data_IF_377688641714
#
_entry.id   IF_377688641714
#
_cell.length_a   1.000
_cell.length_b   1.000
_cell.length_c   1.000
_cell.angle_alpha   90.00
_cell.angle_beta   90.00
_cell.angle_gamma   90.00
#
_symmetry.space_group_name_H-M   'P 1'
#
loop_
_entity.id
_entity.type
_entity.pdbx_description
1 polymer ?
#
# COMPACT_ATOMS: atom_id res chain seq x y z
N UNK A 1 -13.46 7.31 18.21
CA UNK A 1 -11.90 6.92 18.43
C UNK A 1 -11.09 8.02 18.61
N UNK A 2 -11.45 9.12 19.43
CA UNK A 2 -10.17 9.74 19.67
C UNK A 2 -8.67 9.43 19.30
N UNK A 3 -8.12 10.46 18.58
CA UNK A 3 -6.51 10.64 18.13
C UNK A 3 -5.69 9.95 19.23
N UNK A 4 -5.79 10.01 20.25
CA UNK A 4 -4.95 9.51 21.66
C UNK A 4 -5.13 7.46 21.32
N UNK A 5 -6.42 6.90 21.42
CA UNK A 5 -6.54 6.02 21.34
C UNK A 5 -6.47 5.25 20.91
N UNK A 6 -6.62 5.81 19.27
CA UNK A 6 -6.38 5.07 18.02
C UNK A 6 -4.83 4.82 17.70
N UNK A 7 -3.54 5.70 18.16
CA UNK A 7 -2.22 5.78 18.21
C UNK A 7 -2.25 5.03 19.12
N UNK A 8 -2.28 4.78 20.27
CA UNK A 8 -2.71 3.79 21.44
C UNK A 8 -2.71 2.54 20.81
N UNK A 9 -3.90 2.04 20.26
CA UNK A 9 -3.94 0.74 19.29
C UNK A 9 -2.68 0.17 18.82
N UNK A 10 -2.36 1.27 17.81
CA UNK A 10 -1.43 1.09 16.86
C UNK A 10 -0.23 0.60 17.81
N UNK A 11 0.39 1.11 18.64
CA UNK A 11 1.51 0.66 19.57
C UNK A 11 1.56 -0.20 19.87
N UNK A 12 0.39 -0.70 20.50
CA UNK A 12 0.05 -1.49 21.19
C UNK A 12 0.25 -3.35 20.20
N UNK A 13 -0.27 -3.10 19.30
CA UNK A 13 -0.30 -4.04 18.20
C UNK A 13 1.18 -4.12 17.78
N UNK A 14 2.01 -2.88 17.66
CA UNK A 14 3.62 -2.94 17.21
C UNK A 14 4.10 -3.94 18.07
N UNK A 15 3.71 -3.46 19.41
CA UNK A 15 4.37 -3.93 20.27
C UNK A 15 4.39 -5.85 20.73
N UNK A 16 2.80 -6.52 20.10
CA UNK A 16 2.55 -7.74 19.94
C UNK A 16 2.94 -8.22 18.25
N UNK A 17 3.17 -7.47 17.49
CA UNK A 17 3.66 -8.20 15.91
C UNK A 17 5.18 -7.94 15.92
N UNK A 18 5.46 -6.65 15.85
CA UNK A 18 6.13 -6.02 15.31
C UNK A 18 6.41 -5.82 13.70
N UNK A 19 7.48 -6.27 13.12
CA UNK A 19 7.16 -6.75 11.69
C UNK A 19 6.34 -7.40 11.06
N UNK A 20 5.31 -7.00 10.00
CA UNK A 20 4.30 -7.87 9.43
C UNK A 20 2.93 -6.93 10.05
N UNK A 21 3.14 -6.23 10.61
CA UNK A 21 2.16 -4.76 11.11
C UNK A 21 1.32 -4.36 9.68
N UNK A 22 0.11 -4.56 9.55
CA UNK A 22 -0.81 -3.94 9.00
C UNK A 22 -1.95 -3.24 9.24
N UNK A 23 -1.42 -1.31 9.28
CA UNK A 23 -2.39 -0.77 9.04
C UNK A 23 -3.18 -0.02 8.47
N UNK A 24 -4.42 0.23 8.33
CA UNK A 24 -5.32 0.65 7.54
C UNK A 24 -5.48 2.08 7.55
N UNK A 25 -5.99 2.78 6.32
CA UNK A 25 -6.35 4.01 6.11
C UNK A 25 -7.53 4.65 6.34
N UNK A 26 -7.81 5.62 6.93
CA UNK A 26 -9.34 5.79 7.63
C UNK A 26 -10.18 6.54 6.47
N UNK A 27 -9.72 5.77 5.04
CA UNK A 27 -10.52 6.47 4.10
C UNK A 27 -10.88 4.58 3.23
N UNK A 28 -10.50 3.82 4.17
CA UNK A 28 -11.20 2.45 4.10
C UNK A 28 -10.04 1.56 2.93
N UNK A 29 -9.60 1.91 1.76
CA UNK A 29 -9.53 1.55 0.96
C UNK A 29 -7.53 1.87 0.49
N UNK A 30 -6.91 1.72 1.61
CA UNK A 30 -5.64 1.92 1.73
C UNK A 30 -5.19 1.20 2.77
N UNK A 31 -3.96 1.05 2.62
CA UNK A 31 -3.05 -0.35 4.22
C UNK A 31 -1.53 0.23 3.75
N UNK A 32 -1.21 0.38 5.18
CA UNK A 32 0.73 -0.23 5.36
C UNK A 32 0.93 -1.06 5.69
N UNK A 33 2.10 -1.80 5.10
CA UNK A 33 2.54 -2.76 5.80
C UNK A 33 4.07 -2.05 6.66
N UNK A 34 4.31 -2.99 7.41
CA UNK A 34 5.34 -2.22 8.31
C UNK A 34 6.51 -3.48 8.00
N UNK A 35 7.78 -3.31 7.69
CA UNK A 35 8.75 -3.95 7.29
C UNK A 35 10.28 -3.50 7.30
N UNK A 36 10.83 -4.08 7.33
CA UNK A 36 12.28 -3.86 7.33
C UNK A 36 12.84 -3.15 5.75
N UNK A 37 13.52 -2.46 5.69
CA UNK A 37 14.38 -1.80 4.79
C UNK A 37 14.97 -2.68 3.96
N UNK A 38 14.20 -2.58 2.27
CA UNK A 38 15.25 -4.06 1.78
C UNK A 38 16.46 -2.91 1.06
N UNK A 39 16.39 -2.30 1.16
CA UNK A 39 16.93 -0.64 0.15
C UNK A 39 18.03 -0.31 1.26
N UNK A 40 17.74 -0.21 2.40
CA UNK A 40 18.89 0.28 3.55
C UNK A 40 18.69 -0.67 4.69
N UNK A 41 19.71 -1.49 4.64
CA UNK A 41 20.25 -2.45 5.76
C UNK A 41 20.33 -1.50 7.14
N UNK A 42 18.97 -2.54 8.36
CA UNK A 42 19.20 -2.13 9.71
C UNK A 42 17.85 -0.99 9.78
N UNK A 43 17.29 -0.49 8.73
CA UNK A 43 16.56 0.69 8.68
C UNK A 43 14.85 -0.29 8.42
N UNK A 44 14.08 0.71 8.92
CA UNK A 44 12.75 0.37 8.54
C UNK A 44 11.95 0.90 7.87
N UNK A 45 10.20 0.44 6.97
CA UNK A 45 9.43 1.49 6.43
C UNK A 45 8.24 0.65 6.38
N UNK A 46 7.14 1.67 6.27
CA UNK A 46 5.64 1.36 6.05
C UNK A 46 6.01 1.18 4.37
N UNK A 47 4.86 0.37 3.72
CA UNK A 47 4.63 -0.26 2.58
C UNK A 47 3.28 0.46 2.69
N UNK A 48 2.55 1.42 1.36
CA UNK A 48 1.24 1.23 1.21
C UNK A 48 1.23 0.92 0.24
N UNK A 49 -0.07 0.42 -0.22
CA UNK A 49 -0.80 -0.12 -0.88
C UNK A 49 -2.36 0.41 -0.82
N UNK A 50 -3.13 0.46 -1.84
CA UNK A 50 -4.61 0.36 -2.20
C UNK A 50 -5.26 -0.17 -3.18
N UNK A 51 -6.51 -0.40 -3.44
CA UNK A 51 -7.06 -1.69 -3.63
C UNK A 51 -6.39 -1.85 -5.43
N UNK A 52 -5.57 -1.25 -6.30
CA UNK A 52 -5.06 -1.46 -7.49
C UNK A 52 -3.74 -2.06 -6.84
N UNK A 53 -3.16 -2.12 -5.94
CA UNK A 53 -1.94 -2.34 -5.80
C UNK A 53 -0.78 -1.36 -4.36
N UNK A 54 0.44 -1.64 -5.02
CA UNK A 54 1.07 -0.76 -4.83
C UNK A 54 0.84 0.48 -4.57
N UNK A 55 1.66 1.64 -3.56
CA UNK A 55 1.58 3.02 -3.89
C UNK A 55 2.68 3.74 -3.63
N UNK A 56 3.30 3.44 -2.67
CA UNK A 56 4.61 4.14 -2.37
C UNK A 56 5.16 3.64 -1.00
N UNK A 57 6.07 3.77 -0.46
CA UNK A 57 6.97 3.45 0.71
C UNK A 57 7.73 4.12 1.28
N UNK A 58 7.85 4.68 2.79
CA UNK A 58 8.80 5.43 3.64
C UNK A 58 9.83 4.84 4.39
N UNK A 59 11.13 5.17 4.42
CA UNK A 59 12.04 4.27 5.04
C UNK A 59 12.41 5.04 6.41
N UNK A 60 12.38 4.61 7.76
CA UNK A 60 12.76 5.20 8.77
C UNK A 60 13.45 4.42 9.57
N UNK A 61 13.97 4.93 10.77
CA UNK A 61 15.04 4.66 11.49
C UNK A 61 14.77 3.22 12.15
N UNK A 62 13.54 3.90 12.93
CA UNK A 62 13.17 2.61 13.85
C UNK A 62 11.38 2.67 13.62
N UNK A 63 11.27 1.42 14.36
CA UNK A 63 9.62 1.12 14.38
C UNK A 63 8.67 2.02 14.68
N UNK A 64 9.26 2.53 15.47
CA UNK A 64 8.36 3.76 16.48
C UNK A 64 8.09 4.58 15.63
N UNK A 65 9.18 5.41 14.67
CA UNK A 65 8.81 6.46 13.75
C UNK A 65 8.15 6.00 12.61
N UNK A 66 7.73 4.67 12.12
CA UNK A 66 7.44 4.16 11.28
C UNK A 66 5.62 4.12 11.31
N UNK A 67 5.45 3.50 12.38
CA UNK A 67 3.92 3.88 13.25
C UNK A 67 3.12 5.30 13.37
N UNK A 68 4.32 6.02 13.42
CA UNK A 68 4.51 7.56 14.19
C UNK A 68 3.86 8.61 12.74
N UNK A 69 5.01 7.64 11.60
CA UNK A 69 4.63 8.48 10.28
C UNK A 69 3.48 7.89 9.80
N UNK A 70 3.42 7.02 9.32
CA UNK A 70 1.97 6.28 9.05
C UNK A 70 0.66 6.63 9.70
N UNK A 71 0.66 7.10 10.85
CA UNK A 71 -0.24 7.67 11.37
C UNK A 71 -0.59 8.94 10.66
N UNK A 72 0.45 9.57 11.14
CA UNK A 72 0.14 10.98 10.44
C UNK A 72 -0.20 11.29 8.72
N UNK A 73 0.39 10.59 8.28
CA UNK A 73 0.10 9.98 6.79
C UNK A 73 -1.32 9.24 6.64
N UNK A 74 -2.01 9.10 7.28
CA UNK A 74 -3.55 8.80 7.60
C UNK A 74 -4.08 7.27 7.86
N UNK A 75 -2.74 6.46 8.22
CA UNK A 75 -3.01 4.61 9.01
C UNK A 75 -3.33 5.05 9.77
N UNK A 76 -4.68 5.06 10.19
CA UNK A 76 -5.27 5.21 11.87
C UNK A 76 -5.91 4.37 12.36
N UNK A 77 -5.73 2.59 11.75
CA UNK A 77 -6.45 1.73 12.47
C UNK A 77 -5.60 0.51 12.51
N UNK A 78 -5.35 -0.12 12.87
CA UNK A 78 -5.18 -2.19 12.41
C UNK A 78 -5.65 -2.71 11.84
N UNK A 79 -5.12 -3.17 10.67
CA UNK A 79 -5.87 -4.34 10.12
C UNK A 79 -5.49 -5.82 10.06
N UNK A 80 -6.35 -6.52 9.87
CA UNK A 80 -6.31 -8.23 9.93
C UNK A 80 -4.84 -8.68 9.16
N UNK A 81 -4.27 -9.82 9.59
CA UNK A 81 -3.06 -9.99 9.37
C UNK A 81 -3.26 -10.56 7.78
N UNK A 82 -4.62 -11.03 7.50
CA UNK A 82 -4.71 -11.38 6.18
C UNK A 82 -5.15 -10.46 5.10
N UNK A 83 -5.43 -9.32 5.73
CA UNK A 83 -5.42 -8.40 4.66
C UNK A 83 -4.90 -7.50 3.10
N UNK A 84 -3.77 -8.20 3.38
CA UNK A 84 -3.22 -8.11 1.93
C UNK A 84 -3.20 -9.22 1.40
N UNK A 85 -3.17 -10.34 1.76
CA UNK A 85 -3.88 -11.24 0.74
C UNK A 85 -5.05 -11.59 0.42
N UNK A 86 -6.16 -10.74 1.00
CA UNK A 86 -7.28 -10.92 0.33
C UNK A 86 -7.40 -10.05 -0.41
N UNK A 87 -7.06 -8.66 -0.55
CA UNK A 87 -6.91 -7.27 -1.29
C UNK A 87 -5.90 -7.94 -2.84
N UNK A 88 -4.64 -8.67 -2.54
CA UNK A 88 -4.03 -9.24 -3.71
C UNK A 88 -4.62 -10.14 -4.41
N UNK A 89 -5.72 -10.88 -4.16
CA UNK A 89 -6.28 -11.74 -5.00
C UNK A 89 -7.41 -11.34 -5.66
N UNK A 90 -7.85 -9.93 -5.32
CA UNK A 90 -8.63 -9.55 -6.07
C UNK A 90 -8.58 -9.18 -7.80
N UNK A 91 -9.33 -9.33 -8.47
CA UNK A 91 -9.38 -8.87 -10.20
C UNK A 91 -8.98 -7.17 -9.96
N UNK A 92 -9.11 -6.52 -9.07
CA UNK A 92 -8.98 -4.96 -9.11
C UNK A 92 -7.29 -4.75 -8.96
N UNK A 93 -6.91 -5.53 -8.13
CA UNK A 93 -5.74 -5.67 -8.04
C UNK A 93 -4.56 -6.04 -8.92
N UNK A 94 -4.87 -7.15 -9.78
CA UNK A 94 -4.48 -7.48 -10.67
C UNK A 94 -4.25 -6.76 -12.02
N UNK A 95 -5.74 -5.91 -12.16
CA UNK A 95 -5.95 -4.38 -13.22
C UNK A 95 -4.86 -3.79 -12.95
N UNK A 96 -4.21 -3.07 -11.32
CA UNK A 96 -3.72 -2.46 -11.07
C UNK A 96 -2.73 -2.72 -10.97
N UNK A 97 -1.84 -4.10 -11.21
CA UNK A 97 -0.62 -4.32 -11.68
C UNK A 97 0.06 -4.30 -12.73
N UNK A 98 -0.71 -4.81 -13.88
CA UNK A 98 -1.12 -4.82 -15.11
C UNK A 98 -0.74 -3.38 -15.86
N UNK A 99 -1.68 -2.04 -15.24
CA UNK A 99 -1.37 -0.74 -15.31
C UNK A 99 0.00 -0.50 -14.63
N UNK A 100 0.63 -1.04 -13.85
CA UNK A 100 2.26 -0.08 -13.27
C UNK A 100 3.24 -0.10 -14.11
N UNK A 101 2.71 -1.42 -15.33
CA UNK A 101 3.75 -1.22 -16.51
C UNK A 101 3.82 0.27 -17.07
N UNK A 102 2.45 0.78 -17.85
CA UNK A 102 2.09 1.33 -18.37
C UNK A 102 2.60 3.07 -18.01
N UNK A 103 2.03 3.21 -16.51
CA UNK A 103 2.22 4.30 -15.82
C UNK A 103 3.76 4.16 -15.34
N UNK A 104 4.89 3.78 -15.27
CA UNK A 104 6.25 3.98 -14.96
C UNK A 104 6.81 3.87 -16.70
N UNK A 105 6.68 2.98 -17.98
CA UNK A 105 6.71 3.64 -19.17
C UNK A 105 6.49 5.15 -19.38
N UNK A 106 4.95 5.67 -19.23
CA UNK A 106 4.53 6.77 -19.21
C UNK A 106 5.92 8.03 -18.29
N UNK A 107 5.59 7.58 -16.89
CA UNK A 107 6.73 8.64 -16.29
C UNK A 107 8.76 8.25 -16.88
N UNK A 108 9.02 7.11 -17.14
CA UNK A 108 10.16 7.42 -18.08
C UNK A 108 9.95 8.25 -19.87
N UNK A 109 9.05 8.70 -19.80
CA UNK A 109 9.01 9.33 -21.41
C UNK A 109 9.02 8.89 -22.48
N UNK A 110 8.54 6.99 -22.13
CA UNK A 110 8.66 6.24 -23.50
C UNK A 110 7.29 6.13 -24.31
N UNK A 111 6.29 6.52 -23.01
CA UNK A 111 4.69 6.93 -24.13
C UNK A 111 4.31 7.73 -23.86
N UNK A 112 3.49 8.20 -24.34
CA UNK A 112 2.39 9.66 -24.28
C UNK A 112 1.10 9.24 -23.24
N UNK A 113 0.56 9.89 -22.48
CA UNK A 113 -0.60 9.94 -21.33
C UNK A 113 -1.38 9.26 -22.42
N UNK A 114 -2.08 9.45 -23.71
CA UNK A 114 -3.16 9.04 -24.05
C UNK A 114 -3.14 7.49 -24.54
N UNK A 115 -1.50 7.07 -25.03
CA UNK A 115 -1.22 6.09 -25.54
C UNK A 115 -1.44 5.35 -23.96
N UNK A 116 -0.61 5.60 -22.70
CA UNK A 116 -1.35 4.92 -21.52
C UNK A 116 -2.25 4.68 -21.42
N UNK A 117 -3.28 6.20 -21.14
CA UNK A 117 -4.91 5.78 -21.32
C UNK A 117 -5.54 4.61 -22.21
N UNK A 118 -4.93 4.52 -23.46
CA UNK A 118 -5.28 3.64 -24.05
C UNK A 118 -5.38 2.06 -23.80
N UNK A 119 -3.89 1.83 -23.05
CA UNK A 119 -4.06 0.64 -22.47
C UNK A 119 -4.24 0.61 -21.01
N UNK A 120 -4.57 1.26 -20.34
CA UNK A 120 -5.77 1.29 -19.64
C UNK A 120 -7.07 0.64 -19.84
N UNK A 121 -7.70 1.20 -20.71
CA UNK A 121 -8.85 0.50 -21.57
C UNK A 121 -9.05 -1.01 -22.14
N UNK A 122 -7.53 -1.20 -23.09
CA UNK A 122 -7.68 -2.48 -22.92
C UNK A 122 -7.49 -3.53 -21.69
N UNK A 123 -6.52 -3.42 -20.53
CA UNK A 123 -6.74 -3.66 -19.20
C UNK A 123 -8.19 -3.97 -19.10
N UNK A 124 -8.88 -2.58 -18.95
CA UNK A 124 -10.49 -3.29 -18.36
C UNK A 124 -11.05 -4.08 -19.18
N UNK A 125 -11.26 -3.81 -20.62
CA UNK A 125 -11.91 -4.70 -21.14
C UNK A 125 -11.48 -6.28 -21.08
N UNK A 126 -10.11 -6.53 -20.91
CA UNK A 126 -9.29 -7.91 -21.15
C UNK A 126 -10.35 -8.59 -19.91
N UNK A 127 -10.50 -7.89 -18.57
CA UNK A 127 -10.69 -7.91 -17.21
C UNK A 127 -12.41 -8.32 -17.63
N UNK A 128 -12.97 -7.31 -18.15
CA UNK A 128 -14.30 -7.45 -18.50
C UNK A 128 -14.73 -8.93 -18.88
N UNK A 129 -14.47 -9.11 -19.74
CA UNK A 129 -14.19 -10.58 -20.49
C UNK A 129 -14.51 -11.42 -20.20
N UNK A 130 -13.28 -11.49 -18.95
CA UNK A 130 -12.91 -12.77 -18.01
C UNK A 130 -13.90 -12.74 -16.73
N UNK A 131 -14.91 -12.16 -16.22
CA UNK A 131 -15.55 -12.44 -15.15
C UNK A 131 -16.77 -12.91 -15.76
#
# INVERSE_FOLDING_TARGET
MERHEALTALYNELDRVGVGLILKHWSGNQWALVLPDASEPGKFRYQAFGLHGWITHHTCTTLDEVVSDAFCAGFRMVASPDTLDRVASTVEWKKGCERLEFITRHNCGEISYREMLDQFQNIDAKYASAA
#
